data_IF_469623937277
#
_entry.id   IF_469623937277
#
_cell.length_a   1.000
_cell.length_b   1.000
_cell.length_c   1.000
_cell.angle_alpha   90.00
_cell.angle_beta   90.00
_cell.angle_gamma   90.00
#
_symmetry.space_group_name_H-M   'P 1'
#
loop_
_entity.id
_entity.type
_entity.pdbx_description
1 polymer ?
#
# COMPACT_ATOMS: atom_id res chain seq x y z
N UNK A 1 11.30 16.08 2.81
CA UNK A 1 10.07 15.87 2.38
C UNK A 1 9.42 15.87 0.87
N UNK A 2 10.00 16.29 0.26
CA UNK A 2 9.44 15.91 -1.45
C UNK A 2 9.66 13.87 -1.60
N UNK A 3 11.15 13.81 -1.71
CA UNK A 3 11.34 12.43 -1.41
C UNK A 3 10.51 11.86 -0.51
N UNK A 4 9.76 12.17 0.41
CA UNK A 4 9.26 11.43 1.54
C UNK A 4 10.34 10.89 3.00
N UNK A 5 11.28 11.09 3.16
CA UNK A 5 12.40 11.23 3.53
C UNK A 5 12.12 12.17 5.33
N UNK A 6 11.06 12.44 5.27
CA UNK A 6 10.40 13.12 6.66
C UNK A 6 11.32 12.83 8.00
N UNK A 7 12.18 11.39 8.33
CA UNK A 7 12.78 11.65 9.61
C UNK A 7 14.09 12.39 9.05
N UNK A 8 14.67 12.38 7.93
CA UNK A 8 15.78 13.39 8.07
C UNK A 8 15.82 14.78 8.02
N UNK A 9 13.99 15.09 7.06
CA UNK A 9 13.75 16.54 7.18
C UNK A 9 13.68 17.00 8.49
N UNK A 10 12.89 15.96 9.56
CA UNK A 10 12.65 16.40 11.02
C UNK A 10 13.92 16.67 11.52
N UNK A 11 15.08 15.90 10.98
CA UNK A 11 16.67 16.49 12.04
C UNK A 11 17.31 17.83 11.70
N UNK A 12 17.27 17.80 9.72
CA UNK A 12 17.18 18.90 9.74
C UNK A 12 16.71 20.39 10.27
N UNK A 13 15.44 20.07 9.95
CA UNK A 13 14.25 21.05 10.39
C UNK A 13 14.86 21.39 12.23
N UNK A 14 15.08 20.46 13.01
CA UNK A 14 15.57 20.59 14.47
C UNK A 14 16.87 21.25 14.17
N UNK A 15 17.83 20.74 13.37
CA UNK A 15 19.10 21.22 13.18
C UNK A 15 19.17 22.93 12.97
N UNK A 16 18.07 22.97 12.05
CA UNK A 16 17.94 24.76 11.59
C UNK A 16 17.24 25.45 13.17
N UNK A 17 16.38 25.04 13.31
CA UNK A 17 15.93 25.35 14.73
C UNK A 17 17.05 25.91 15.71
N UNK A 18 18.20 24.87 16.23
CA UNK A 18 19.41 25.04 16.64
C UNK A 18 20.33 26.25 16.33
N UNK A 19 20.36 26.35 15.09
CA UNK A 19 20.93 27.24 14.52
C UNK A 19 20.37 28.58 14.85
N UNK A 20 19.24 28.71 14.14
CA UNK A 20 18.31 29.91 14.08
C UNK A 20 16.85 29.47 14.84
N UNK A 21 16.55 29.74 16.02
CA UNK A 21 15.42 29.68 16.86
C UNK A 21 14.37 30.85 16.60
N UNK A 22 14.79 32.21 15.28
CA UNK A 22 13.39 32.89 15.12
C UNK A 22 13.31 32.54 13.45
N UNK A 23 13.55 31.01 12.96
CA UNK A 23 13.52 31.14 11.95
C UNK A 23 12.30 30.16 11.52
N UNK A 24 11.14 30.45 11.18
CA UNK A 24 10.00 29.97 11.31
C UNK A 24 9.76 29.11 9.99
N UNK A 25 10.19 29.40 9.16
CA UNK A 25 10.54 27.99 8.25
C UNK A 25 10.49 26.68 8.67
N UNK A 26 11.52 26.71 9.61
CA UNK A 26 12.26 25.71 10.16
C UNK A 26 11.20 24.59 11.33
N UNK A 27 10.02 25.56 11.55
CA UNK A 27 9.50 25.53 12.71
C UNK A 27 8.18 24.34 11.99
N UNK A 28 7.39 25.07 10.69
CA UNK A 28 7.27 24.82 9.81
C UNK A 28 6.96 23.73 8.82
N UNK A 29 8.32 23.52 8.95
CA UNK A 29 8.63 22.09 7.98
C UNK A 29 8.26 21.32 8.73
N UNK A 30 8.82 21.40 10.10
CA UNK A 30 9.08 20.17 11.25
C UNK A 30 7.34 19.74 11.51
N UNK A 31 6.82 20.71 11.77
CA UNK A 31 5.35 20.79 12.30
C UNK A 31 4.63 20.35 10.80
N UNK A 32 4.90 20.32 9.32
CA UNK A 32 4.56 19.48 8.41
C UNK A 32 5.15 17.93 8.33
N UNK A 33 6.11 17.25 8.57
CA UNK A 33 6.54 16.43 8.76
C UNK A 33 6.19 15.70 10.37
N UNK A 34 6.03 15.97 11.15
CA UNK A 34 4.99 15.59 12.33
C UNK A 34 3.41 14.95 11.63
N UNK A 35 3.02 15.53 11.17
CA UNK A 35 1.46 15.30 10.20
C UNK A 35 1.90 14.31 9.36
N UNK A 36 2.84 14.33 8.51
CA UNK A 36 3.46 13.39 7.43
C UNK A 36 3.28 11.62 8.20
N UNK A 37 4.37 11.80 9.71
CA UNK A 37 3.95 10.56 10.08
C UNK A 37 3.58 10.37 10.85
N UNK A 38 2.24 10.84 10.96
CA UNK A 38 0.69 10.53 12.01
C UNK A 38 1.49 10.78 13.38
N UNK A 39 2.05 12.29 13.69
CA UNK A 39 2.17 12.12 15.10
C UNK A 39 1.91 14.03 15.05
N UNK A 40 0.25 14.13 15.07
CA UNK A 40 -0.15 15.46 14.73
C UNK A 40 0.37 16.42 16.08
N UNK A 41 -0.22 15.52 17.66
CA UNK A 41 0.58 16.40 18.49
C UNK A 41 1.80 17.24 18.23
N UNK A 42 2.87 16.63 17.80
CA UNK A 42 4.02 17.04 18.18
C UNK A 42 3.61 18.62 16.99
N UNK A 43 3.32 17.96 15.88
CA UNK A 43 3.15 19.20 14.66
C UNK A 43 2.24 20.72 15.67
N UNK A 44 1.66 20.95 16.56
CA UNK A 44 0.97 21.75 17.11
C UNK A 44 2.05 23.13 18.21
N UNK A 45 3.09 22.55 18.97
CA UNK A 45 3.84 23.32 19.43
C UNK A 45 4.69 24.37 18.00
N UNK A 46 4.97 23.77 17.19
CA UNK A 46 5.66 24.27 16.31
C UNK A 46 5.05 24.96 15.19
N UNK A 47 3.64 24.80 15.23
CA UNK A 47 2.86 25.71 14.71
C UNK A 47 2.18 27.04 15.26
N UNK A 48 2.10 26.63 16.83
CA UNK A 48 2.36 27.92 17.60
C UNK A 48 3.31 28.96 17.61
N UNK A 49 4.61 28.11 17.44
CA UNK A 49 5.64 28.90 17.53
C UNK A 49 6.00 29.42 16.35
N UNK A 50 5.69 29.50 14.82
CA UNK A 50 5.26 30.04 13.89
C UNK A 50 4.72 30.83 13.97
N UNK A 51 2.86 30.86 14.54
CA UNK A 51 2.34 32.12 14.46
C UNK A 51 2.73 32.99 15.60
N UNK A 52 3.67 32.54 16.89
CA UNK A 52 3.87 33.63 17.14
C UNK A 52 5.45 34.26 16.87
N UNK A 53 6.01 34.27 15.80
CA UNK A 53 6.82 34.59 14.92
C UNK A 53 6.25 35.34 13.58
N UNK A 54 5.33 34.84 13.18
CA UNK A 54 4.82 35.55 12.07
C UNK A 54 3.11 35.32 12.40
N UNK A 55 2.54 36.53 12.94
CA UNK A 55 1.22 36.74 13.80
C UNK A 55 0.10 37.03 13.01
N UNK A 56 0.79 37.01 10.96
CA UNK A 56 -0.58 37.86 10.29
C UNK A 56 -0.67 36.12 9.34
N UNK A 57 0.73 35.19 9.56
CA UNK A 57 -0.06 34.00 9.07
C UNK A 57 -1.19 33.06 8.97
N UNK A 58 -2.13 33.09 8.10
CA UNK A 58 -3.32 33.13 8.44
C UNK A 58 -3.04 31.51 7.85
N UNK A 59 -2.48 31.29 7.13
CA UNK A 59 -2.29 29.64 6.67
C UNK A 59 -1.60 28.95 7.36
N UNK A 60 -1.18 29.59 8.35
CA UNK A 60 -0.37 28.65 9.50
C UNK A 60 -1.90 28.58 10.70
N UNK A 61 -2.35 29.51 10.60
CA UNK A 61 -3.74 29.42 12.12
C UNK A 61 -4.61 28.77 11.45
N UNK A 62 -4.84 28.57 10.11
CA UNK A 62 -5.90 27.57 9.52
C UNK A 62 -5.48 25.94 9.67
N UNK A 63 -3.96 25.85 9.33
CA UNK A 63 -3.68 24.71 9.74
C UNK A 63 -3.33 23.85 10.74
N UNK A 64 -3.01 24.98 11.95
CA UNK A 64 -3.08 24.71 13.56
C UNK A 64 -4.41 23.79 14.04
N UNK A 65 -5.99 25.00 13.88
CA UNK A 65 -7.25 24.68 13.77
C UNK A 65 -7.62 23.29 13.32
N UNK A 66 -6.88 23.04 11.57
CA UNK A 66 -7.18 21.67 11.24
C UNK A 66 -6.54 20.89 11.94
N UNK A 67 -5.60 20.48 12.63
CA UNK A 67 -4.69 20.01 13.36
C UNK A 67 -5.12 19.57 14.49
N UNK A 68 -5.58 20.37 15.41
CA UNK A 68 -6.34 20.52 16.31
C UNK A 68 -7.64 19.63 16.12
N UNK A 69 -8.02 19.91 15.66
CA UNK A 69 -9.51 19.08 15.38
C UNK A 69 -9.45 18.44 14.65
N UNK A 70 -7.96 17.35 13.88
CA UNK A 70 -8.02 16.16 13.42
C UNK A 70 -7.13 15.02 14.81
N UNK A 71 -6.84 15.86 15.59
CA UNK A 71 -6.21 15.53 17.06
C UNK A 71 -7.51 14.90 17.99
N UNK A 72 -8.58 15.88 17.98
CA UNK A 72 -9.74 15.83 18.48
C UNK A 72 -10.56 14.68 17.77
N UNK A 73 -10.42 14.16 16.86
CA UNK A 73 -11.49 13.29 15.81
C UNK A 73 -10.62 11.61 16.56
N UNK A 74 -9.45 11.96 16.41
CA UNK A 74 -8.28 10.95 16.85
C UNK A 74 -8.58 10.07 18.10
N UNK A 75 -8.39 11.48 19.01
CA UNK A 75 -8.97 11.07 20.21
C UNK A 75 -10.74 10.25 20.55
N UNK A 76 -11.51 10.97 20.01
CA UNK A 76 -13.12 10.91 20.07
C UNK A 76 -13.13 9.44 19.57
N UNK A 77 -12.72 8.63 18.56
CA UNK A 77 -12.25 7.62 17.66
C UNK A 77 -12.18 6.60 18.44
N UNK A 78 -10.85 7.06 19.57
CA UNK A 78 -9.92 5.96 20.17
C UNK A 78 -11.22 5.93 21.29
N UNK A 79 -11.80 6.68 21.94
CA UNK A 79 -12.92 6.89 23.08
C UNK A 79 -14.23 6.22 22.59
N UNK A 80 -14.50 5.84 21.64
CA UNK A 80 -15.61 4.92 21.03
C UNK A 80 -15.26 3.56 20.02
N UNK A 81 -14.12 3.56 20.41
CA UNK A 81 -13.82 2.22 20.15
C UNK A 81 -14.14 0.88 20.72
N UNK A 82 -15.56 0.64 20.94
CA UNK A 82 -16.12 0.09 22.17
C UNK A 82 -15.71 -1.73 21.44
N UNK A 83 -15.41 -2.42 22.56
CA UNK A 83 -14.82 -3.93 22.07
C UNK A 83 -16.44 -4.34 22.16
N UNK A 84 -16.71 -4.71 20.99
CA UNK A 84 -18.29 -5.38 20.87
C UNK A 84 -18.81 -5.02 19.45
N UNK A 85 -18.33 -4.23 19.16
CA UNK A 85 -19.29 -3.83 18.07
C UNK A 85 -19.04 -4.76 16.99
N UNK A 86 -20.49 -5.23 16.25
CA UNK A 86 -20.09 -6.05 15.34
C UNK A 86 -19.45 -5.39 13.98
N UNK A 87 -18.47 -6.87 13.19
CA UNK A 87 -17.17 -6.07 12.12
C UNK A 87 -17.90 -5.17 11.05
N UNK A 88 -17.57 -4.55 10.40
CA UNK A 88 -17.95 -3.25 9.11
C UNK A 88 -18.50 -5.21 7.80
N UNK A 89 -17.96 -6.26 7.92
CA UNK A 89 -18.19 -6.84 7.41
C UNK A 89 -19.84 -7.67 7.58
N UNK A 90 -20.15 -8.22 8.53
CA UNK A 90 -21.37 -8.32 9.22
C UNK A 90 -22.28 -7.34 8.71
N UNK A 91 -22.18 -6.15 9.38
CA UNK A 91 -22.84 -4.98 9.07
C UNK A 91 -23.08 -4.65 7.85
N UNK A 92 -22.27 -4.94 6.80
CA UNK A 92 -22.33 -4.62 5.23
C UNK A 92 -23.70 -6.51 4.93
N UNK A 93 -23.48 -7.02 5.85
CA UNK A 93 -24.36 -8.54 5.06
C UNK A 93 -25.52 -8.04 5.97
N UNK A 94 -25.74 -7.48 6.92
CA UNK A 94 -27.43 -7.46 7.15
C UNK A 94 -28.18 -5.85 6.67
N UNK A 95 -27.34 -5.15 6.39
CA UNK A 95 -27.76 -3.62 5.55
C UNK A 95 -28.26 -4.41 3.81
N UNK A 96 -27.72 -5.44 3.50
CA UNK A 96 -28.32 -6.35 2.25
C UNK A 96 -29.73 -6.79 2.69
N UNK A 97 -29.26 -7.79 3.89
CA UNK A 97 -30.31 -8.66 4.19
C UNK A 97 -31.43 -7.85 4.21
N UNK A 98 -31.56 -6.40 4.64
CA UNK A 98 -32.35 -5.84 5.08
C UNK A 98 -33.29 -4.84 3.80
N UNK A 99 -32.68 -5.14 2.43
CA UNK A 99 -32.56 -4.79 1.34
C UNK A 99 -31.72 -2.93 1.38
N UNK A 100 -31.47 -2.34 2.16
CA UNK A 100 -31.13 -1.14 2.57
C UNK A 100 -29.91 -0.68 1.33
N UNK A 101 -29.41 -1.55 0.17
CA UNK A 101 -28.38 -1.54 -0.39
C UNK A 101 -28.51 -2.18 -1.72
N UNK A 102 -29.57 -1.82 -2.30
CA UNK A 102 -30.48 -2.51 -3.50
C UNK A 102 -29.95 -1.40 -4.56
N UNK A 103 -29.91 -2.15 -6.16
CA UNK A 103 -29.43 -1.47 -6.76
C UNK A 103 -30.42 -0.67 -7.47
N UNK A 104 -30.42 0.70 -8.08
CA UNK A 104 -31.40 1.64 -8.79
C UNK A 104 -31.95 0.53 -10.02
N UNK A 105 -33.65 1.06 -10.09
CA UNK A 105 -33.78 0.06 -11.16
C UNK A 105 -33.15 0.73 -12.71
N UNK A 106 -33.54 2.59 -12.56
CA UNK A 106 -32.04 3.47 -13.10
C UNK A 106 -31.16 3.14 -13.74
N UNK A 107 -30.15 2.31 -13.10
CA UNK A 107 -28.72 2.21 -12.78
C UNK A 107 -28.83 1.35 -14.50
N UNK A 108 -27.68 2.08 -15.73
CA UNK A 108 -27.64 1.53 -16.96
C UNK A 108 -26.16 0.91 -16.92
N UNK A 109 -25.06 1.01 -15.99
CA UNK A 109 -23.95 0.88 -16.27
C UNK A 109 -23.96 -0.91 -16.13
N UNK A 110 -22.35 -1.25 -16.35
CA UNK A 110 -22.30 -2.62 -16.02
C UNK A 110 -23.23 -3.68 -14.74
N UNK A 111 -23.44 -4.86 -15.31
CA UNK A 111 -24.35 -5.49 -14.03
C UNK A 111 -23.91 -6.88 -13.57
N UNK A 112 -23.51 -7.34 -12.07
CA UNK A 112 -23.33 -7.92 -11.96
C UNK A 112 -24.25 -9.33 -12.13
N UNK A 113 -23.62 -10.63 -12.49
CA UNK A 113 -24.49 -11.81 -12.95
C UNK A 113 -25.08 -11.76 -11.25
N UNK A 114 -26.01 -12.24 -11.39
CA UNK A 114 -26.78 -12.79 -10.31
C UNK A 114 -27.57 -14.38 -10.43
N UNK A 115 -27.18 -15.11 -9.71
CA UNK A 115 -27.56 -16.66 -10.21
C UNK A 115 -28.08 -17.18 -9.00
N UNK A 116 -28.99 -17.83 -8.86
CA UNK A 116 -29.66 -18.11 -7.88
C UNK A 116 -29.31 -17.37 -6.07
N UNK A 117 -29.71 -15.98 -6.28
CA UNK A 117 -29.89 -15.09 -5.32
C UNK A 117 -28.02 -14.76 -5.30
N UNK A 118 -27.01 -14.93 -6.02
CA UNK A 118 -25.60 -14.75 -5.49
C UNK A 118 -25.45 -14.49 -6.59
N UNK A 119 -24.36 -13.38 -6.39
CA UNK A 119 -23.50 -12.20 -7.38
C UNK A 119 -22.23 -13.11 -7.90
N UNK A 120 -22.10 -13.18 -8.92
CA UNK A 120 -21.00 -13.82 -9.43
C UNK A 120 -19.90 -12.72 -10.33
N UNK A 121 -18.83 -13.04 -10.08
CA UNK A 121 -17.63 -11.75 -11.20
C UNK A 121 -17.76 -12.97 -12.59
N UNK A 122 -17.36 -12.05 -13.73
CA UNK A 122 -17.07 -12.37 -14.75
C UNK A 122 -16.22 -11.76 -15.72
N UNK A 123 -15.55 -12.21 -16.60
CA UNK A 123 -14.49 -11.43 -17.50
C UNK A 123 -14.83 -10.10 -17.97
N UNK A 124 -16.40 -10.52 -18.32
CA UNK A 124 -16.85 -9.77 -19.52
C UNK A 124 -17.61 -7.77 -18.18
N UNK A 125 -18.15 -8.40 -17.12
CA UNK A 125 -17.93 -7.70 -16.23
C UNK A 125 -17.07 -6.69 -15.95
N UNK A 126 -15.85 -7.86 -15.60
CA UNK A 126 -14.51 -6.66 -15.26
C UNK A 126 -14.16 -5.49 -16.57
N UNK A 127 -14.41 -5.90 -17.64
CA UNK A 127 -13.88 -5.37 -18.45
C UNK A 127 -15.00 -4.07 -19.00
N UNK A 128 -16.60 -4.66 -18.93
CA UNK A 128 -17.46 -3.15 -19.10
C UNK A 128 -16.88 -2.37 -17.66
N UNK A 129 -16.92 -2.97 -16.58
CA UNK A 129 -16.57 -2.29 -15.15
C UNK A 129 -14.89 -0.76 -15.21
N UNK A 130 -14.41 -2.05 -16.03
CA UNK A 130 -13.16 -0.97 -16.46
C UNK A 130 -13.35 0.36 -17.31
N UNK A 131 -14.27 -0.24 -18.40
CA UNK A 131 -14.98 0.95 -19.37
C UNK A 131 -15.63 1.98 -18.72
N UNK A 132 -16.29 1.69 -18.18
CA UNK A 132 -17.51 2.43 -17.17
C UNK A 132 -16.29 3.46 -15.79
N UNK A 133 -15.50 2.93 -15.33
CA UNK A 133 -14.31 3.48 -15.04
C UNK A 133 -13.80 4.74 -15.73
N UNK A 134 -13.15 4.65 -16.91
CA UNK A 134 -12.49 5.37 -17.63
C UNK A 134 -13.47 6.29 -18.39
N UNK A 135 -14.82 6.00 -18.31
CA UNK A 135 -15.64 7.28 -18.48
C UNK A 135 -16.33 8.55 -17.26
N UNK A 136 -15.75 7.89 -16.18
CA UNK A 136 -15.75 8.55 -15.09
C UNK A 136 -16.66 8.56 -13.94
N UNK A 137 -17.57 7.63 -13.97
CA UNK A 137 -18.42 6.72 -13.74
C UNK A 137 -18.00 6.03 -12.11
N UNK A 138 -18.93 5.87 -11.73
CA UNK A 138 -18.96 5.20 -10.46
C UNK A 138 -19.80 3.84 -10.57
N UNK A 139 -19.61 2.62 -9.66
CA UNK A 139 -20.27 1.68 -9.31
C UNK A 139 -21.86 1.78 -8.85
N UNK A 140 -23.02 0.91 -8.94
CA UNK A 140 -23.48 1.31 -7.69
C UNK A 140 -22.86 0.39 -6.50
N UNK A 141 -23.31 0.70 -4.94
CA UNK A 141 -23.06 0.72 -3.79
C UNK A 141 -22.80 -0.75 -4.16
N UNK A 142 -23.96 -1.42 -4.01
CA UNK A 142 -23.97 -2.91 -4.22
C UNK A 142 -23.08 -3.78 -4.37
N UNK A 143 -23.01 -3.25 -5.63
CA UNK A 143 -21.84 -4.19 -6.71
C UNK A 143 -20.36 -3.89 -6.11
N UNK A 144 -20.05 -2.83 -5.43
CA UNK A 144 -19.13 -2.25 -5.22
C UNK A 144 -18.79 -3.82 -3.85
N UNK A 145 -20.06 -3.47 -2.64
CA UNK A 145 -20.12 -4.28 -1.67
C UNK A 145 -19.65 -5.80 -1.89
N UNK A 146 -20.58 -6.21 -3.10
CA UNK A 146 -19.75 -7.85 -3.44
C UNK A 146 -18.89 -7.95 -4.19
N UNK A 147 -18.22 -7.17 -4.92
CA UNK A 147 -16.75 -7.14 -5.20
C UNK A 147 -16.00 -6.87 -4.06
N UNK A 148 -16.18 -6.69 -2.89
CA UNK A 148 -15.37 -6.14 -1.74
C UNK A 148 -15.45 -7.76 -1.22
N UNK A 149 -16.70 -7.40 -0.79
CA UNK A 149 -17.20 -9.45 0.09
C UNK A 149 -16.48 -10.55 -0.50
N UNK A 150 -15.98 -9.94 -2.09
CA UNK A 150 -15.90 -11.71 -2.93
C UNK A 150 -14.49 -11.76 -2.45
N UNK A 151 -13.48 -10.76 -2.32
CA UNK A 151 -12.49 -10.64 -2.69
C UNK A 151 -12.14 -11.15 -1.18
N UNK A 152 -12.44 -10.34 -0.14
CA UNK A 152 -12.46 -10.92 1.47
C UNK A 152 -12.12 -12.50 1.84
N UNK A 153 -13.73 -12.90 0.92
CA UNK A 153 -13.71 -14.06 1.38
C UNK A 153 -12.33 -14.84 0.66
N UNK A 154 -11.67 -14.92 0.01
CA UNK A 154 -10.31 -15.35 -0.11
C UNK A 154 -8.96 -14.70 0.54
N UNK A 155 -9.41 -13.65 0.76
CA UNK A 155 -7.76 -12.86 1.75
C UNK A 155 -7.94 -13.57 3.16
N UNK A 156 -9.50 -14.04 3.62
CA UNK A 156 -9.52 -14.61 5.05
C UNK A 156 -9.48 -15.88 5.32
N UNK A 157 -9.10 -16.71 4.01
CA UNK A 157 -8.58 -17.92 4.10
C UNK A 157 -7.48 -18.13 3.56
N UNK A 158 -6.79 -17.00 3.08
CA UNK A 158 -5.14 -16.95 2.80
C UNK A 158 -4.20 -17.17 4.11
N UNK A 159 -3.03 -17.66 4.01
CA UNK A 159 -2.31 -17.29 5.39
C UNK A 159 -1.58 -15.92 5.17
N UNK A 160 -0.57 -15.74 6.21
CA UNK A 160 -0.89 -14.18 6.43
C UNK A 160 0.77 -14.37 4.94
N UNK A 161 1.62 -15.45 5.58
CA UNK A 161 2.67 -14.66 4.00
C UNK A 161 2.10 -16.34 2.82
N UNK A 162 1.88 -15.99 1.74
CA UNK A 162 1.74 -17.05 0.50
C UNK A 162 3.03 -17.92 0.25
N UNK A 163 2.68 -19.30 -0.10
CA UNK A 163 3.60 -19.55 -0.68
C UNK A 163 3.02 -20.29 -1.82
N UNK A 164 3.81 -19.76 -3.09
CA UNK A 164 3.21 -19.82 -4.88
C UNK A 164 4.74 -20.83 -5.42
N UNK A 165 4.09 -21.82 -6.02
CA UNK A 165 4.97 -22.80 -7.03
C UNK A 165 4.91 -21.78 -8.22
N UNK A 166 6.42 -21.21 -9.11
CA UNK A 166 5.89 -21.15 -10.50
C UNK A 166 6.44 -22.65 -11.21
N UNK A 167 5.49 -23.14 -11.72
CA UNK A 167 5.47 -24.35 -11.89
C UNK A 167 6.25 -24.16 -13.86
N UNK A 168 6.33 -25.41 -14.43
CA UNK A 168 7.20 -25.32 -15.65
C UNK A 168 5.93 -24.48 -16.72
N UNK A 169 7.03 -23.73 -17.36
CA UNK A 169 5.76 -22.37 -17.98
C UNK A 169 4.73 -21.72 -17.47
N UNK A 170 4.68 -21.53 -16.12
CA UNK A 170 4.26 -20.58 -15.28
C UNK A 170 5.37 -19.22 -15.14
N UNK A 171 4.84 -18.20 -15.39
CA UNK A 171 5.65 -16.70 -14.83
C UNK A 171 4.45 -15.81 -13.81
N UNK A 172 5.05 -15.26 -12.98
CA UNK A 172 4.54 -14.15 -12.05
C UNK A 172 4.98 -12.82 -12.70
N UNK A 173 4.25 -11.72 -12.83
CA UNK A 173 4.17 -10.74 -12.74
C UNK A 173 4.43 -9.67 -11.22
N UNK A 174 5.33 -9.24 -10.72
CA UNK A 174 5.62 -8.62 -9.27
C UNK A 174 5.40 -7.25 -9.75
N UNK A 175 4.28 -6.68 -9.13
CA UNK A 175 3.81 -5.45 -9.79
C UNK A 175 4.48 -4.23 -8.30
N UNK A 176 4.59 -3.21 -8.13
CA UNK A 176 5.06 -2.39 -6.91
C UNK A 176 3.61 -1.50 -6.92
N UNK A 177 4.25 -0.35 -6.32
CA UNK A 177 3.17 0.63 -5.79
C UNK A 177 2.63 1.06 -7.04
N UNK A 178 0.97 1.32 -6.63
CA UNK A 178 -0.13 2.26 -8.19
C UNK A 178 -0.04 3.24 -7.63
N UNK A 179 -0.81 3.15 -6.23
CA UNK A 179 -1.34 4.66 -5.48
C UNK A 179 -2.40 5.28 -6.38
N UNK A 180 -3.50 4.88 -6.44
CA UNK A 180 -4.89 5.63 -7.27
C UNK A 180 -4.63 6.02 -8.50
N UNK A 181 -3.54 5.81 -9.24
CA UNK A 181 -2.66 6.10 -10.50
C UNK A 181 -3.81 4.70 -11.85
N UNK A 182 -5.25 4.73 -11.78
CA UNK A 182 -5.87 3.93 -12.41
C UNK A 182 -5.44 4.29 -14.12
N UNK A 183 -5.06 4.82 -14.24
CA UNK A 183 -5.06 4.85 -16.22
C UNK A 183 -3.53 4.78 -16.17
N UNK A 184 -2.54 4.43 -15.45
CA UNK A 184 -1.35 3.82 -15.70
C UNK A 184 -1.50 2.31 -14.98
N UNK A 185 -2.13 1.99 -13.91
CA UNK A 185 -2.61 0.39 -14.10
C UNK A 185 -3.49 -0.01 -15.42
N UNK A 186 -4.18 0.32 -15.76
CA UNK A 186 -4.79 0.42 -17.12
C UNK A 186 -3.59 -0.26 -18.38
N UNK A 187 -2.38 0.50 -18.65
CA UNK A 187 -1.20 0.66 -19.24
C UNK A 187 -0.76 -0.63 -18.88
N UNK A 188 -0.22 -1.03 -17.40
CA UNK A 188 0.19 -2.02 -17.25
C UNK A 188 -0.41 -3.32 -17.28
N UNK A 189 -1.94 -3.16 -17.06
CA UNK A 189 -2.15 -4.63 -17.49
C UNK A 189 -2.18 -4.72 -19.00
N UNK A 190 -2.35 -3.82 -19.73
CA UNK A 190 -2.18 -4.22 -21.00
C UNK A 190 -0.23 -4.78 -21.92
N UNK A 191 0.07 -4.50 -20.73
CA UNK A 191 1.50 -5.20 -21.13
C UNK A 191 2.05 -6.68 -20.28
N UNK A 192 1.14 -6.59 -18.91
CA UNK A 192 0.93 -7.64 -18.19
C UNK A 192 0.79 -9.12 -18.90
N UNK A 193 -1.11 -8.63 -18.94
CA UNK A 193 -1.84 -9.26 -19.86
C UNK A 193 -2.79 -10.13 -18.43
N UNK A 194 -3.69 -10.25 -18.89
CA UNK A 194 -4.43 -11.18 -17.64
C UNK A 194 -4.27 -12.28 -16.72
N UNK A 195 -4.58 -12.54 -15.44
CA UNK A 195 -4.05 -13.78 -14.76
C UNK A 195 -4.75 -15.07 -15.28
N UNK A 196 -3.70 -15.88 -15.34
CA UNK A 196 -4.34 -17.17 -15.71
C UNK A 196 -3.24 -18.51 -15.35
N UNK A 197 -3.73 -19.85 -15.13
CA UNK A 197 -3.01 -21.09 -14.99
C UNK A 197 -1.41 -20.65 -15.55
N UNK A 198 -0.97 -19.83 -16.64
CA UNK A 198 0.33 -19.99 -17.21
C UNK A 198 1.04 -18.64 -16.50
N UNK A 199 0.10 -17.71 -16.35
CA UNK A 199 0.58 -16.28 -15.57
C UNK A 199 -0.10 -15.67 -14.70
N UNK A 200 0.74 -15.36 -13.47
CA UNK A 200 0.46 -15.02 -12.29
C UNK A 200 0.93 -13.63 -12.37
N UNK A 201 -0.40 -13.29 -11.26
CA UNK A 201 -0.37 -10.96 -10.99
C UNK A 201 0.01 -11.72 -9.33
N UNK A 202 1.37 -10.20 -8.77
CA UNK A 202 0.95 -9.82 -7.48
C UNK A 202 1.37 -8.34 -7.46
N UNK A 203 0.56 -8.17 -6.88
CA UNK A 203 0.44 -6.58 -6.46
C UNK A 203 1.22 -6.85 -4.88
N UNK A 204 2.25 -5.49 -4.88
CA UNK A 204 3.04 -5.45 -3.85
C UNK A 204 2.72 -4.52 -2.66
N UNK A 205 1.19 -4.36 -2.58
CA UNK A 205 0.71 -3.18 -1.75
C UNK A 205 0.91 -1.69 -1.77
N UNK A 206 0.53 -0.74 -1.40
CA UNK A 206 -0.28 0.98 -1.95
C UNK A 206 -0.42 0.73 -3.13
N UNK A 207 -1.65 0.40 -3.38
CA UNK A 207 -2.94 0.47 -4.46
C UNK A 207 -4.23 1.43 -4.07
N UNK A 208 -3.64 1.80 -3.25
CA UNK A 208 -4.43 3.30 -2.85
C UNK A 208 -3.67 4.30 -2.32
N UNK A 209 -4.54 5.91 -2.22
CA UNK A 209 -4.36 6.93 -1.43
C UNK A 209 -2.80 7.60 -2.79
N UNK A 210 -2.82 8.75 -2.28
CA UNK A 210 -2.26 9.93 -3.02
C UNK A 210 -2.91 10.32 -4.66
N UNK A 211 -2.84 9.66 -5.91
CA UNK A 211 -4.09 9.51 -6.72
C UNK A 211 -5.19 9.33 -6.56
N UNK A 212 -5.67 9.90 -7.37
CA UNK A 212 -7.65 10.18 -7.25
C UNK A 212 -8.55 9.57 -8.00
N UNK A 213 -7.85 8.10 -8.14
CA UNK A 213 -8.82 7.25 -8.74
C UNK A 213 -8.56 5.70 -7.99
N UNK A 214 -7.93 6.22 -6.83
CA UNK A 214 -8.17 4.68 -5.40
C UNK A 214 -8.92 3.94 -5.37
N UNK A 215 -10.51 4.45 -5.83
CA UNK A 215 -11.33 3.52 -5.86
C UNK A 215 -11.46 2.46 -6.98
N UNK A 216 -11.13 2.85 -8.11
CA UNK A 216 -10.90 2.49 -9.04
C UNK A 216 -9.86 1.71 -9.56
N UNK A 217 -8.84 2.13 -8.92
CA UNK A 217 -7.94 0.75 -8.82
C UNK A 217 -8.13 -0.17 -8.31
N UNK A 218 -8.86 -0.08 -6.51
CA UNK A 218 -9.00 -0.76 -5.10
C UNK A 218 -10.10 -2.17 -6.04
N UNK A 219 -10.99 -1.46 -6.82
CA UNK A 219 -12.20 -2.71 -6.76
C UNK A 219 -11.52 -3.42 -8.47
N UNK A 220 -10.74 -2.95 -9.04
CA UNK A 220 -9.90 -3.26 -10.39
C UNK A 220 -9.50 -4.62 -10.07
N UNK A 221 -8.71 -4.63 -8.85
CA UNK A 221 -7.75 -5.31 -8.15
C UNK A 221 -8.58 -6.77 -8.12
N UNK A 222 -9.55 -6.27 -6.88
CA UNK A 222 -10.28 -6.93 -5.96
C UNK A 222 -11.10 -7.50 -6.65
N UNK A 223 -12.12 -6.98 -8.11
CA UNK A 223 -12.39 -8.02 -8.86
C UNK A 223 -11.66 -9.16 -9.64
N UNK A 224 -10.41 -8.87 -9.91
CA UNK A 224 -9.35 -10.14 -10.48
C UNK A 224 -9.15 -10.78 -9.31
N UNK A 225 -8.97 -10.71 -8.10
CA UNK A 225 -8.68 -11.33 -7.13
C UNK A 225 -9.79 -12.31 -7.35
N UNK A 226 -11.32 -12.18 -7.15
CA UNK A 226 -12.51 -12.58 -6.94
C UNK A 226 -12.44 -13.79 -8.04
N UNK A 227 -12.62 -13.07 -9.47
CA UNK A 227 -12.56 -13.76 -10.55
C UNK A 227 -11.06 -15.08 -10.37
N UNK A 228 -9.88 -14.68 -10.35
CA UNK A 228 -8.72 -15.85 -10.23
C UNK A 228 -8.18 -15.61 -9.36
N UNK A 229 -8.56 -15.99 -7.91
CA UNK A 229 -8.13 -16.12 -6.79
C UNK A 229 -6.85 -16.77 -6.50
N UNK A 230 -6.32 -17.78 -7.93
CA UNK A 230 -5.62 -18.66 -7.64
C UNK A 230 -4.37 -18.13 -8.52
N UNK A 231 -4.35 -16.96 -9.27
CA UNK A 231 -3.72 -16.55 -10.01
C UNK A 231 -3.20 -14.87 -9.91
N UNK A 232 -4.22 -14.22 -8.92
CA UNK A 232 -4.22 -12.66 -8.76
C UNK A 232 -3.60 -13.04 -7.11
N UNK A 233 -2.80 -12.20 -6.75
CA UNK A 233 -2.16 -12.11 -5.46
C UNK A 233 -2.36 -11.04 -5.03
N UNK A 234 -2.41 -10.38 -4.01
CA UNK A 234 -2.43 -9.27 -3.21
C UNK A 234 -1.40 -9.02 -2.04
N UNK A 235 -0.26 -8.59 -2.15
CA UNK A 235 0.02 -8.28 -0.32
C UNK A 235 0.21 -6.89 0.05
N UNK A 236 -0.07 -6.59 1.35
CA UNK A 236 -0.54 -5.44 2.35
C UNK A 236 0.14 -4.21 2.02
N UNK A 237 0.34 -2.92 1.32
CA UNK A 237 1.24 -2.11 1.49
C UNK A 237 1.08 -1.25 3.37
N UNK A 238 1.78 -0.10 3.07
CA UNK A 238 1.43 0.73 4.33
C UNK A 238 0.20 1.74 4.18
N UNK A 239 -0.23 1.83 2.88
CA UNK A 239 -1.05 2.48 2.58
C UNK A 239 -2.40 1.96 2.89
N UNK A 240 -2.48 0.60 2.92
CA UNK A 240 -3.76 -0.46 3.26
C UNK A 240 -4.14 -0.19 5.13
N UNK A 241 -4.06 0.99 5.40
CA UNK A 241 -4.22 1.02 6.59
C UNK A 241 -4.88 2.32 7.12
N UNK A 242 -5.78 2.60 7.91
CA UNK A 242 -7.06 3.61 8.30
C UNK A 242 -6.33 5.12 8.34
N UNK A 243 -5.07 4.96 8.97
CA UNK A 243 -4.40 6.40 9.64
C UNK A 243 -3.54 6.80 8.50
N UNK A 244 -3.00 5.97 7.16
CA UNK A 244 -2.59 6.62 6.19
C UNK A 244 -3.41 6.62 5.17
N UNK A 245 -4.68 6.00 5.06
CA UNK A 245 -5.95 6.67 4.27
C UNK A 245 -6.41 7.80 4.34
N UNK A 246 -6.77 8.35 6.00
CA UNK A 246 -7.17 9.47 6.63
C UNK A 246 -6.61 10.28 5.67
N UNK A 247 -4.70 10.09 5.85
CA UNK A 247 -4.25 11.38 5.39
C UNK A 247 -4.17 11.81 4.15
N UNK A 248 -3.72 10.90 3.03
CA UNK A 248 -3.12 10.71 1.87
C UNK A 248 -4.30 10.15 0.85
N UNK A 249 -5.94 10.68 1.30
CA UNK A 249 -7.28 10.99 0.13
C UNK A 249 -7.38 9.50 0.28
N UNK A 250 -7.93 8.17 0.25
CA UNK A 250 -8.51 7.39 -0.07
C UNK A 250 -9.67 7.05 1.40
N UNK A 251 -9.87 7.36 2.44
CA UNK A 251 -10.76 7.81 3.14
C UNK A 251 -11.70 9.16 2.51
N UNK A 252 -11.07 9.60 2.44
CA UNK A 252 -12.15 10.80 1.45
C UNK A 252 -12.93 10.64 0.39
N UNK A 253 -11.84 9.78 -0.32
CA UNK A 253 -12.61 9.41 -2.38
C UNK A 253 -13.55 7.91 -2.07
N UNK A 254 -13.55 7.45 -0.76
CA UNK A 254 -14.22 6.13 -0.51
C UNK A 254 -15.89 6.67 -0.36
N UNK A 255 -15.87 7.56 1.08
CA UNK A 255 -16.30 8.59 1.47
C UNK A 255 -17.27 9.03 0.60
N UNK A 256 -16.66 9.94 -0.17
CA UNK A 256 -17.27 10.81 -1.31
C UNK A 256 -18.02 9.89 -2.88
N UNK A 257 -17.65 9.15 -2.93
CA UNK A 257 -17.94 7.73 -3.70
C UNK A 257 -19.11 7.34 -3.51
N UNK A 258 -19.10 6.64 -2.45
CA UNK A 258 -19.68 5.42 -1.77
C UNK A 258 -19.71 5.22 -0.45
N UNK A 259 -20.09 6.40 0.23
CA UNK A 259 -20.14 6.95 1.95
C UNK A 259 -19.38 6.06 2.63
N UNK A 260 -19.56 6.42 4.15
CA UNK A 260 -19.12 5.90 5.14
C UNK A 260 -18.93 3.89 5.19
N UNK A 261 -20.25 3.82 5.55
CA UNK A 261 -19.73 2.10 5.06
C UNK A 261 -19.06 1.23 4.24
N UNK A 262 -18.99 1.82 3.35
CA UNK A 262 -18.17 1.43 2.17
C UNK A 262 -16.66 1.54 2.37
N UNK A 263 -16.43 2.67 2.92
CA UNK A 263 -15.00 2.56 3.60
C UNK A 263 -14.74 2.08 4.72
N UNK A 264 -15.43 1.67 5.36
CA UNK A 264 -15.67 0.52 6.64
C UNK A 264 -15.21 -0.20 5.86
N UNK A 265 -16.41 -0.84 5.27
CA UNK A 265 -15.82 -2.16 4.95
C UNK A 265 -14.47 -2.28 3.56
N UNK A 266 -14.04 -1.40 3.41
CA UNK A 266 -12.78 -1.88 2.44
C UNK A 266 -11.62 -1.66 3.69
N UNK A 267 -11.34 -0.52 4.87
CA UNK A 267 -10.83 -0.80 5.31
C UNK A 267 -10.60 -1.84 6.16
N UNK A 268 -11.85 -2.72 6.68
CA UNK A 268 -11.60 -3.69 7.11
C UNK A 268 -10.96 -4.93 5.94
N UNK A 269 -11.40 -5.17 4.44
CA UNK A 269 -11.13 -5.69 4.14
C UNK A 269 -9.30 -5.83 3.82
N UNK A 270 -8.98 -4.57 3.63
CA UNK A 270 -7.50 -4.68 3.91
C UNK A 270 -6.67 -5.17 4.95
N UNK A 271 -7.15 -5.36 6.23
CA UNK A 271 -6.55 -6.13 7.57
C UNK A 271 -6.65 -7.54 6.83
N UNK A 272 -7.62 -7.85 5.86
CA UNK A 272 -7.37 -9.53 5.68
C UNK A 272 -6.27 -9.80 4.69
N UNK A 273 -5.25 -9.18 4.30
CA UNK A 273 -4.64 -8.72 2.88
C UNK A 273 -3.19 -9.11 3.24
N UNK A 274 -2.90 -10.73 2.49
CA UNK A 274 -1.46 -11.24 3.11
C UNK A 274 -0.80 -10.04 3.01
N UNK A 275 0.52 -10.50 4.05
CA UNK A 275 1.47 -9.34 4.29
C UNK A 275 3.20 -9.85 3.42
N UNK A 276 2.83 -11.01 2.66
CA UNK A 276 4.26 -11.06 1.89
C UNK A 276 3.56 -12.23 0.75
N UNK A 277 4.42 -12.78 -0.14
CA UNK A 277 4.27 -13.95 -0.61
C UNK A 277 5.73 -14.28 -1.19
N UNK A 278 5.74 -15.91 -0.91
CA UNK A 278 7.12 -16.62 -1.20
C UNK A 278 7.18 -16.89 -2.17
N UNK A 279 7.79 -16.59 -3.40
CA UNK A 279 7.75 -17.38 -5.02
C UNK A 279 8.49 -18.60 -4.71
N UNK A 280 8.56 -19.71 -5.21
CA UNK A 280 9.51 -20.36 -5.73
C UNK A 280 9.65 -20.99 -6.49
N UNK A 281 10.52 -21.00 -7.56
CA UNK A 281 10.73 -21.73 -8.70
C UNK A 281 10.51 -23.00 -8.76
N UNK A 282 10.15 -24.21 -9.76
CA UNK A 282 9.90 -25.62 -9.57
C UNK A 282 11.43 -25.88 -10.34
N UNK A 283 11.85 -25.35 -11.18
CA UNK A 283 12.68 -25.80 -11.63
C UNK A 283 14.65 -25.35 -11.05
N UNK A 284 15.64 -26.01 -11.35
CA UNK A 284 17.05 -25.38 -10.78
C UNK A 284 17.30 -24.08 -11.98
N UNK A 285 18.01 -22.97 -11.45
CA UNK A 285 18.59 -22.13 -12.38
C UNK A 285 19.46 -22.43 -13.39
N UNK A 286 18.41 -21.54 -14.97
CA UNK A 286 19.42 -21.65 -15.98
C UNK A 286 20.72 -21.94 -16.19
N UNK A 287 21.15 -21.07 -15.70
CA UNK A 287 22.90 -20.76 -15.45
C UNK A 287 23.09 -20.72 -14.01
N UNK A 288 24.07 -21.70 -13.73
CA UNK A 288 25.00 -21.84 -12.66
C UNK A 288 25.46 -20.13 -11.76
N UNK A 289 25.10 -19.71 -10.79
CA UNK A 289 25.60 -18.35 -10.06
C UNK A 289 25.98 -18.72 -8.95
N UNK A 290 26.34 -17.67 -8.42
CA UNK A 290 26.53 -17.63 -6.73
C UNK A 290 25.16 -17.21 -6.05
N UNK A 291 23.83 -17.53 -6.57
CA UNK A 291 23.07 -16.91 -5.76
C UNK A 291 22.83 -18.02 -4.56
N UNK A 292 22.30 -17.81 -3.88
CA UNK A 292 21.17 -18.10 -2.29
C UNK A 292 20.29 -19.04 -2.94
N UNK A 293 20.29 -20.27 -3.14
CA UNK A 293 19.36 -21.32 -3.47
C UNK A 293 18.87 -22.19 -2.31
N UNK A 294 17.33 -22.88 -2.40
CA UNK A 294 17.05 -24.07 -1.07
C UNK A 294 18.02 -25.19 -1.39
N UNK A 295 17.60 -25.91 -0.34
CA UNK A 295 18.32 -27.27 -0.45
C UNK A 295 18.12 -28.42 -1.72
N UNK A 296 17.08 -28.25 -2.48
CA UNK A 296 16.85 -28.51 -3.38
C UNK A 296 17.74 -27.91 -4.92
N UNK A 297 18.25 -26.75 -4.43
CA UNK A 297 18.88 -26.27 -5.50
C UNK A 297 18.08 -24.96 -6.72
N UNK A 298 17.00 -24.55 -5.97
CA UNK A 298 15.91 -23.72 -6.82
C UNK A 298 16.38 -22.45 -6.20
N UNK A 299 15.82 -21.54 -7.40
CA UNK A 299 15.81 -20.10 -6.32
C UNK A 299 14.19 -19.80 -5.67
N UNK A 300 14.32 -18.72 -4.65
CA UNK A 300 13.39 -18.36 -3.63
C UNK A 300 12.99 -17.00 -3.93
N UNK A 301 12.09 -16.50 -3.96
CA UNK A 301 11.90 -14.71 -3.50
C UNK A 301 11.17 -14.52 -2.60
N UNK A 302 11.41 -13.36 -1.70
CA UNK A 302 10.40 -12.88 -0.14
C UNK A 302 9.73 -12.02 -0.82
N UNK A 303 8.84 -11.61 -1.34
CA UNK A 303 8.24 -10.57 -2.44
C UNK A 303 7.47 -9.56 -0.77
N UNK A 304 7.63 -8.70 -0.61
CA UNK A 304 6.82 -7.89 0.62
C UNK A 304 7.09 -6.18 0.50
N UNK A 305 5.91 -5.55 0.63
CA UNK A 305 5.83 -4.31 0.55
C UNK A 305 6.98 -3.54 0.77
N UNK A 306 7.37 -3.72 2.67
CA UNK A 306 8.41 -2.68 2.91
C UNK A 306 9.74 -3.85 2.90
N UNK A 307 10.06 -4.43 4.17
CA UNK A 307 11.70 -4.26 3.18
C UNK A 307 11.66 -5.85 4.76
N UNK A 308 13.02 -5.68 5.56
CA UNK A 308 13.69 -6.80 6.35
C UNK A 308 13.45 -6.54 7.86
N UNK A 309 13.31 -7.31 9.28
CA UNK A 309 13.45 -7.17 10.12
C UNK A 309 14.56 -6.57 11.18
N UNK A 310 14.18 -5.59 11.88
CA UNK A 310 14.90 -5.01 13.63
C UNK A 310 15.96 -6.50 13.84
N UNK A 311 15.23 -7.18 13.90
CA UNK A 311 16.18 -8.84 14.50
C UNK A 311 16.54 -9.42 13.30
N UNK A 312 17.23 -10.02 13.76
CA UNK A 312 18.13 -10.43 12.67
C UNK A 312 17.48 -12.39 12.61
N UNK A 313 16.79 -13.27 13.29
CA UNK A 313 16.56 -14.24 13.89
C UNK A 313 14.91 -14.96 13.78
N UNK A 314 14.63 -13.91 12.93
CA UNK A 314 12.99 -13.97 12.09
C UNK A 314 13.40 -14.83 11.12
N UNK A 315 12.66 -16.09 11.40
CA UNK A 315 11.91 -17.17 10.34
C UNK A 315 10.53 -16.74 9.40
N UNK A 316 10.48 -17.37 8.45
CA UNK A 316 9.27 -17.53 7.38
C UNK A 316 7.94 -18.18 8.26
N UNK A 317 8.19 -18.65 9.18
CA UNK A 317 7.14 -19.38 9.88
C UNK A 317 6.81 -18.77 11.11
N UNK A 318 8.06 -17.47 11.55
CA UNK A 318 7.11 -16.61 12.53
C UNK A 318 6.68 -15.21 11.44
N UNK A 319 6.63 -15.26 10.23
CA UNK A 319 6.04 -14.57 9.40
C UNK A 319 4.50 -14.96 9.08
N UNK A 320 4.30 -16.18 8.86
CA UNK A 320 3.05 -17.17 8.87
C UNK A 320 2.14 -16.95 9.70
N UNK A 321 2.75 -16.80 10.72
CA UNK A 321 1.95 -16.76 12.46
C UNK A 321 1.37 -15.48 12.91
N UNK A 322 2.05 -14.59 11.75
CA UNK A 322 1.22 -13.10 12.52
C UNK A 322 -0.13 -12.79 11.74
N UNK A 323 -0.94 -13.18 12.81
CA UNK A 323 -2.54 -12.83 13.23
C UNK A 323 -2.43 -11.13 12.58
N UNK A 324 -3.24 -11.33 11.47
CA UNK A 324 -3.54 -9.92 10.48
C UNK A 324 -4.68 -9.92 10.56
N UNK A 325 -5.64 -10.62 10.70
CA UNK A 325 -7.48 -10.15 10.42
C UNK A 325 -8.01 -9.81 11.02
N UNK A 326 -8.97 -8.00 10.74
CA UNK A 326 -9.08 -7.19 11.85
C UNK A 326 -8.48 -6.49 12.38
N UNK A 327 -7.06 -6.51 12.77
CA UNK A 327 -5.76 -5.82 13.15
C UNK A 327 -5.31 -4.78 12.10
N UNK A 328 -5.52 -3.31 12.77
CA UNK A 328 -4.76 -2.26 12.35
C UNK A 328 -3.53 -2.22 12.48
N UNK A 329 -2.57 -1.49 11.67
CA UNK A 329 -0.88 -1.47 12.19
C UNK A 329 -0.79 0.01 13.23
N UNK A 330 -0.57 -0.88 14.21
CA UNK A 330 -0.81 0.12 15.81
C UNK A 330 0.14 0.76 16.03
N UNK A 331 0.41 0.65 17.36
CA UNK A 331 1.41 1.22 18.13
C UNK A 331 2.45 0.25 18.58
N UNK A 332 1.88 -0.47 18.66
CA UNK A 332 2.66 -2.65 19.51
C UNK A 332 2.20 -3.55 18.18
N UNK A 333 3.15 -4.15 18.43
CA UNK A 333 3.37 -5.61 17.79
C UNK A 333 4.48 -5.87 16.07
N UNK A 334 3.42 -7.00 15.59
CA UNK A 334 4.43 -6.97 14.33
C UNK A 334 3.47 -6.18 12.67
N UNK A 335 2.44 -5.23 13.20
CA UNK A 335 2.18 -4.11 12.37
C UNK A 335 1.88 -3.02 12.97
N UNK A 336 2.72 -2.01 12.78
CA UNK A 336 2.93 -0.74 13.64
C UNK A 336 3.93 0.34 13.68
N UNK A 337 3.98 1.90 14.04
CA UNK A 337 4.73 2.78 13.56
C UNK A 337 5.69 3.72 14.68
N UNK A 338 5.60 2.92 16.45
CA UNK A 338 7.04 3.53 16.81
C UNK A 338 6.64 2.81 18.13
N UNK A 339 7.03 2.33 18.93
CA UNK A 339 8.17 1.85 20.07
C UNK A 339 8.45 0.67 20.41
N UNK A 340 10.02 0.52 20.75
CA UNK A 340 10.52 -0.74 21.85
C UNK A 340 9.35 -1.62 22.40
N UNK A 341 8.87 -2.79 22.56
CA UNK A 341 9.79 -4.29 21.95
C UNK A 341 9.03 -4.53 20.51
N UNK A 342 8.85 -3.42 19.63
CA UNK A 342 8.08 -3.42 17.76
C UNK A 342 8.74 -4.44 17.61
N UNK A 343 8.25 -4.98 17.07
CA UNK A 343 8.43 -6.27 15.80
C UNK A 343 7.91 -5.79 14.46
N UNK A 344 8.85 -4.45 13.99
CA UNK A 344 8.55 -3.70 12.65
C UNK A 344 9.19 -3.92 11.64
N UNK A 345 8.78 -4.74 10.48
CA UNK A 345 9.92 -3.89 9.14
C UNK A 345 8.86 -4.57 7.97
N UNK A 346 7.68 -5.86 7.57
CA UNK A 346 7.21 -5.64 6.46
C UNK A 346 6.99 -4.82 5.81
N UNK A 347 6.03 -3.64 6.29
CA UNK A 347 5.28 -2.61 5.79
C UNK A 347 6.20 -1.47 5.36
N UNK A 348 7.42 -0.91 5.98
CA UNK A 348 7.77 0.53 6.48
C UNK A 348 9.57 0.28 6.37
N UNK A 349 10.12 -0.70 6.30
CA UNK A 349 11.48 -0.29 6.34
C UNK A 349 11.95 -0.11 5.12
N UNK A 350 13.22 0.28 4.62
CA UNK A 350 13.79 0.85 3.92
C UNK A 350 15.39 0.13 3.82
N UNK A 351 15.83 -0.83 2.72
CA UNK A 351 17.00 -1.01 2.68
C UNK A 351 18.54 0.27 2.51
N UNK A 352 19.36 0.07 3.00
CA UNK A 352 20.37 1.24 3.05
C UNK A 352 21.75 0.47 2.57
N UNK A 353 22.36 1.93 1.83
CA UNK A 353 23.93 1.46 1.48
C UNK A 353 24.78 0.58 2.16
N UNK A 354 24.79 1.07 3.85
CA UNK A 354 25.77 1.23 5.14
C UNK A 354 25.47 0.33 5.25
N UNK A 355 26.23 -0.74 5.58
CA UNK A 355 25.99 -1.88 6.44
C UNK A 355 25.61 -2.05 7.93
N UNK A 356 24.73 -2.67 8.70
CA UNK A 356 24.10 -2.95 9.93
C UNK A 356 22.75 -2.24 9.89
N UNK A 357 21.76 -1.65 10.77
CA UNK A 357 20.63 -1.43 10.76
C UNK A 357 20.80 0.54 11.07
N UNK A 358 19.92 1.50 10.77
CA UNK A 358 20.10 2.72 10.91
C UNK A 358 18.41 3.03 11.30
N UNK A 359 18.42 4.62 11.42
CA UNK A 359 17.03 5.33 11.50
C UNK A 359 16.76 4.89 10.23
N UNK A 360 14.84 4.93 10.36
CA UNK A 360 14.30 5.73 8.75
C UNK A 360 14.57 6.54 8.48
N UNK A 361 15.11 6.85 7.43
CA UNK A 361 15.07 8.01 6.73
C UNK A 361 13.60 8.72 6.39
N UNK A 362 12.49 7.77 6.40
CA UNK A 362 11.02 8.15 7.06
C UNK A 362 10.39 8.78 8.20
N UNK A 363 11.32 8.56 9.41
CA UNK A 363 11.20 8.93 10.46
C UNK A 363 10.22 8.00 11.57
N UNK A 364 10.01 6.65 10.80
CA UNK A 364 9.07 5.60 11.48
C UNK A 364 9.78 4.03 10.64
N UNK A 365 10.24 3.08 11.55
CA UNK A 365 10.59 2.17 10.72
C UNK A 365 12.13 2.11 11.22
N UNK A 366 12.87 1.12 10.58
CA UNK A 366 14.22 1.06 10.66
C UNK A 366 14.79 0.87 9.13
N UNK A 367 16.35 1.47 8.99
CA UNK A 367 16.77 1.41 7.57
C UNK A 367 17.81 0.04 7.83
N UNK A 368 17.81 -0.80 6.88
CA UNK A 368 18.05 -2.19 6.93
C UNK A 368 19.73 -2.47 6.04
N UNK A 369 21.28 -2.96 6.34
CA UNK A 369 22.09 -2.85 5.00
C UNK A 369 21.87 -4.18 4.17
N UNK A 370 23.02 -4.39 3.39
CA UNK A 370 23.36 -5.38 2.52
C UNK A 370 24.11 -6.59 3.61
N UNK A 371 24.39 -5.97 4.93
CA UNK A 371 24.49 -7.37 5.65
C UNK A 371 23.71 -8.15 6.30
N UNK A 372 22.35 -7.44 6.55
CA UNK A 372 21.44 -7.70 7.28
C UNK A 372 20.56 -8.13 6.06
N UNK A 373 20.41 -7.71 5.23
CA UNK A 373 19.63 -9.02 4.11
C UNK A 373 20.17 -10.18 3.46
N UNK A 374 21.86 -10.33 3.17
CA UNK A 374 22.65 -11.11 3.33
C UNK A 374 22.56 -12.55 4.36
N UNK A 375 22.54 -12.04 5.72
CA UNK A 375 22.35 -13.00 6.79
C UNK A 375 20.93 -13.62 6.73
N UNK A 376 19.71 -12.75 6.67
CA UNK A 376 18.46 -13.51 6.18
C UNK A 376 18.37 -14.06 5.54
N UNK A 377 18.58 -13.87 4.01
CA UNK A 377 18.78 -14.41 3.13
C UNK A 377 19.55 -16.02 3.21
N UNK A 378 20.48 -15.68 3.75
CA UNK A 378 21.03 -17.28 4.16
C UNK A 378 20.84 -18.42 5.13
N UNK A 379 19.74 -17.35 6.23
CA UNK A 379 19.41 -18.01 7.26
C UNK A 379 17.95 -18.66 6.72
N UNK A 380 17.44 -17.91 6.24
CA UNK A 380 15.87 -18.62 5.48
C UNK A 380 15.77 -19.34 3.58
N UNK A 381 17.04 -19.42 3.49
CA UNK A 381 17.02 -20.44 2.29
C UNK A 381 16.31 -19.59 1.06
N UNK A 382 16.37 -18.03 0.87
CA UNK A 382 16.08 -16.91 -0.02
C UNK A 382 16.76 -16.66 -0.84
N UNK A 383 16.89 -16.88 -2.20
CA UNK A 383 17.87 -16.09 -3.35
C UNK A 383 17.66 -15.09 -3.12
N UNK A 384 16.50 -13.94 -2.89
CA UNK A 384 16.37 -12.20 -2.60
C UNK A 384 15.40 -12.06 -2.22
N UNK A 385 14.93 -10.90 -1.79
CA UNK A 385 13.94 -9.82 -1.27
C UNK A 385 13.70 -9.08 -2.46
N UNK A 386 11.89 -9.07 -3.04
CA UNK A 386 11.52 -8.21 -3.76
C UNK A 386 10.76 -7.26 -3.19
N UNK A 387 10.63 -6.11 -2.90
CA UNK A 387 9.78 -4.65 -2.16
C UNK A 387 9.48 -3.83 -3.59
N UNK A 388 8.75 -2.52 -2.83
CA UNK A 388 8.13 -1.89 -3.26
C UNK A 388 8.16 -0.58 -2.54
N UNK A 389 7.61 -0.08 -2.14
CA UNK A 389 7.55 1.35 -0.67
C UNK A 389 8.22 2.51 -1.70
N UNK A 390 9.49 2.54 -2.16
CA UNK A 390 10.25 3.89 -2.78
C UNK A 390 9.86 4.16 -4.53
N UNK A 391 9.82 4.99 -4.78
CA UNK A 391 10.04 5.64 -6.28
C UNK A 391 11.70 5.07 -6.17
N UNK A 392 11.89 4.48 -7.26
CA UNK A 392 12.90 4.44 -8.19
C UNK A 392 12.81 5.51 -9.58
N UNK A 393 13.58 5.98 -10.25
CA UNK A 393 13.47 6.95 -11.40
C UNK A 393 13.23 6.38 -12.56
N UNK A 394 13.82 4.93 -12.54
CA UNK A 394 14.07 3.48 -13.80
C UNK A 394 12.70 2.55 -13.06
N UNK A 395 11.61 3.30 -12.56
CA UNK A 395 10.54 1.84 -11.97
C UNK A 395 11.38 0.76 -11.16
N UNK A 396 12.86 0.86 -10.63
CA UNK A 396 13.17 -0.21 -9.89
C UNK A 396 14.53 -0.02 -9.79
N UNK A 397 15.38 -0.62 -8.80
CA UNK A 397 16.73 -0.83 -8.68
C UNK A 397 16.76 -2.01 -7.63
N UNK A 398 18.41 -2.36 -8.42
CA UNK A 398 18.63 -3.81 -7.82
C UNK A 398 20.08 -3.03 -6.45
N UNK A 399 19.66 -3.53 -5.39
CA UNK A 399 20.50 -3.15 -4.46
C UNK A 399 21.25 -4.61 -3.70
N UNK A 400 22.17 -3.73 -2.77
CA UNK A 400 22.60 -5.33 -1.76
C UNK A 400 23.32 -6.43 -2.30
N UNK A 401 24.08 -6.26 -3.61
CA UNK A 401 24.70 -6.94 -4.40
C UNK A 401 23.65 -8.00 -4.64
N UNK A 402 22.35 -7.43 -5.62
CA UNK A 402 21.16 -8.51 -6.05
C UNK A 402 20.68 -8.97 -5.34
N UNK A 403 20.50 -8.89 -4.01
CA UNK A 403 19.71 -9.46 -2.78
C UNK A 403 18.71 -8.97 -2.40
N UNK A 404 18.70 -7.61 -2.44
CA UNK A 404 17.47 -7.14 -2.93
C UNK A 404 17.00 -6.06 -4.11
N UNK A 405 15.45 -6.42 -4.52
CA UNK A 405 15.24 -5.39 -5.35
C UNK A 405 14.17 -4.22 -4.76
N UNK A 406 14.20 -3.56 -5.42
CA UNK A 406 13.08 -2.04 -5.13
C UNK A 406 12.08 -1.81 -6.51
N UNK A 407 10.44 -2.69 -6.55
CA UNK A 407 9.96 -1.99 -7.72
C UNK A 407 8.75 -1.21 -7.70
N UNK A 408 8.80 -0.47 -8.69
CA UNK A 408 7.73 0.45 -8.25
C UNK A 408 6.96 0.92 -9.46
N UNK A 409 5.60 1.38 -8.94
CA UNK A 409 4.42 0.76 -11.03
C UNK A 409 3.77 2.00 -11.54
N UNK A 410 3.69 3.05 -10.27
CA UNK A 410 3.03 4.36 -10.35
C UNK A 410 4.63 5.60 -11.20
N UNK A 411 4.63 5.44 -12.56
CA UNK A 411 5.48 6.16 -13.36
C UNK A 411 4.66 7.44 -13.11
N UNK A 412 4.78 8.90 -12.98
CA UNK A 412 5.52 9.68 -13.02
C UNK A 412 4.76 10.51 -11.60
N UNK A 413 5.08 9.59 -10.68
CA UNK A 413 4.57 9.42 -9.31
C UNK A 413 4.07 11.21 -9.02
N UNK A 414 2.36 11.25 -8.93
CA UNK A 414 1.97 12.03 -8.22
C UNK A 414 2.30 13.58 -8.75
N UNK A 415 2.14 12.73 -10.66
CA UNK A 415 2.44 14.10 -11.81
C UNK A 415 3.28 14.76 -11.40
N UNK A 416 4.21 14.79 -11.00
CA UNK A 416 5.39 15.35 -10.35
C UNK A 416 6.80 14.93 -10.31
N UNK A 417 7.33 13.65 -10.04
CA UNK A 417 8.11 12.78 -9.70
C UNK A 417 8.96 12.43 -11.30
N UNK A 418 8.65 12.52 -12.16
CA UNK A 418 9.03 12.12 -13.65
C UNK A 418 9.88 10.88 -13.49
N UNK A 419 9.28 10.31 -12.40
CA UNK A 419 9.96 8.41 -13.07
C UNK A 419 9.32 7.73 -14.06
N UNK A 420 9.72 6.38 -14.12
CA UNK A 420 9.31 5.06 -14.78
C UNK A 420 8.74 4.41 -14.08
N UNK A 421 7.68 3.61 -14.47
CA UNK A 421 7.22 2.85 -13.90
C UNK A 421 7.89 1.49 -14.15
N UNK A 422 7.94 0.25 -13.29
CA UNK A 422 8.03 -0.93 -13.78
C UNK A 422 7.54 -2.04 -13.09
N UNK A 423 7.59 -2.96 -13.39
CA UNK A 423 7.23 -4.73 -13.30
C UNK A 423 8.10 -5.89 -13.11
N UNK A 424 8.31 -6.71 -12.61
CA UNK A 424 9.27 -7.69 -12.47
C UNK A 424 8.44 -9.16 -13.08
N UNK A 425 8.57 -9.77 -14.22
CA UNK A 425 8.39 -11.22 -14.34
C UNK A 425 9.21 -12.38 -14.40
N UNK A 426 9.13 -12.71 -13.42
CA UNK A 426 9.92 -14.24 -12.51
C UNK A 426 9.22 -15.19 -13.61
N UNK A 427 10.19 -16.26 -13.80
CA UNK A 427 9.87 -17.70 -14.22
C UNK A 427 10.13 -18.53 -13.86
N UNK A 428 9.77 -19.97 -14.17
CA UNK A 428 9.88 -21.35 -13.55
C UNK A 428 11.09 -21.55 -12.92
N UNK A 429 12.14 -21.17 -13.68
CA UNK A 429 13.53 -21.09 -13.28
C UNK A 429 14.17 -20.03 -12.57
N UNK A 430 13.19 -19.09 -11.72
CA UNK A 430 13.25 -18.17 -10.99
C UNK A 430 14.27 -17.45 -11.86
N UNK A 431 14.34 -16.95 -13.23
CA UNK A 431 14.61 -15.64 -14.04
C UNK A 431 14.06 -14.62 -14.14
N UNK A 432 14.57 -13.48 -13.55
CA UNK A 432 14.03 -12.02 -12.95
C UNK A 432 13.82 -11.32 -14.83
N UNK A 433 13.04 -10.41 -14.77
CA UNK A 433 12.83 -9.90 -16.42
C UNK A 433 12.49 -8.23 -15.87
N UNK A 434 12.90 -7.44 -16.06
CA UNK A 434 12.52 -5.78 -15.70
C UNK A 434 11.93 -5.58 -16.52
N UNK A 435 10.41 -4.71 -16.84
CA UNK A 435 9.63 -4.10 -17.78
C UNK A 435 9.71 -2.77 -17.74
N UNK A 436 9.82 -1.87 -17.99
CA UNK A 436 9.84 0.12 -17.66
C UNK A 436 8.57 0.16 -18.37
N UNK A 437 7.83 1.35 -18.08
CA UNK A 437 7.26 2.01 -19.09
C UNK A 437 6.73 3.26 -18.42
N UNK A 438 6.24 4.33 -19.32
CA UNK A 438 6.02 5.98 -18.91
C UNK A 438 4.25 6.07 -18.31
N UNK A 439 4.08 7.02 -18.14
CA UNK A 439 2.76 7.55 -17.61
C UNK A 439 2.45 7.87 -18.48
N UNK A 440 0.69 7.37 -18.59
CA UNK A 440 -0.42 7.63 -19.22
C UNK A 440 -1.44 8.79 -19.16
N UNK A 441 -1.93 9.29 -20.41
CA UNK A 441 -2.67 10.73 -19.90
C UNK A 441 -4.04 10.04 -19.22
N UNK A 442 -4.01 10.91 -18.22
CA UNK A 442 -5.64 10.91 -17.20
C UNK A 442 -6.43 12.08 -17.17
N UNK A 443 -7.53 12.04 -16.91
CA UNK A 443 -8.37 13.51 -16.54
C UNK A 443 -7.93 14.57 -15.48
N UNK A 444 -8.75 15.32 -15.95
CA UNK A 444 -8.03 16.64 -14.90
C UNK A 444 -8.64 16.96 -14.01
N UNK A 445 -7.59 15.99 -13.10
CA UNK A 445 -7.83 16.02 -11.49
C UNK A 445 -6.62 15.61 -10.67
N UNK A 446 -5.95 16.88 -9.77
CA UNK A 446 -5.15 16.95 -8.95
C UNK A 446 -4.89 15.26 -8.08
N UNK A 447 -3.46 14.97 -7.77
CA UNK A 447 -3.38 14.14 -7.10
C UNK A 447 -3.98 14.81 -6.01
N UNK A 448 -4.25 13.92 -4.47
CA UNK A 448 -5.17 14.26 -3.77
C UNK A 448 -6.07 15.05 -3.36
N UNK A 449 -6.86 15.13 -4.36
CA UNK A 449 -8.11 16.14 -4.57
C UNK A 449 -9.27 15.28 -3.24
N UNK A 450 -8.87 14.33 -2.81
CA UNK A 450 -9.83 14.00 -1.58
C UNK A 450 -9.23 14.22 -0.19
N UNK A 451 -8.34 15.17 -0.02
CA UNK A 451 -7.36 14.81 1.17
C UNK A 451 -8.28 15.93 2.52
N UNK A 452 -8.81 15.81 3.42
CA UNK A 452 -9.73 17.15 3.76
C UNK A 452 -9.19 17.65 4.56
N UNK A 453 -9.54 18.76 5.01
CA UNK A 453 -8.57 19.96 5.45
C UNK A 453 -7.65 20.86 5.27
N UNK A 454 -7.86 21.32 4.20
CA UNK A 454 -6.49 22.04 3.53
C UNK A 454 -5.14 21.06 3.39
N UNK A 455 -4.69 19.76 4.02
CA UNK A 455 -3.80 19.40 3.79
C UNK A 455 -3.29 18.48 2.17
N UNK A 456 -3.79 18.67 1.78
CA UNK A 456 -3.64 18.39 0.12
C UNK A 456 -2.66 19.46 -0.44
N UNK A 457 -2.73 20.64 -0.29
CA UNK A 457 -1.40 21.60 -0.70
C UNK A 457 -0.50 21.64 -0.30
N UNK A 458 -0.18 20.86 0.82
CA UNK A 458 1.30 20.37 1.38
C UNK A 458 2.01 19.43 1.27
N UNK A 459 1.27 18.67 0.76
CA UNK A 459 1.52 16.67 0.56
C UNK A 459 2.11 17.01 -1.06
N UNK A 460 1.85 17.64 -1.64
CA UNK A 460 1.97 18.70 -3.69
C UNK A 460 3.44 19.40 -2.95
#
# INVERSE_FOLDING_TARGET
MKLEEFGYALTDASHAIQLDPKYAKAYYRRATCYLQILQPQKAVPDFRKVIALEPKNETVRAQMVSTQKLIRKIEFEKAIEVEGEKSPIERCYEIIAEGGCDVETTYSGPKLPLTDGKYGITPSFIKDMVEWFRNGKNLPKRYVWEIVLGAYNHFQAESTMLEVALEEGVTCDVIGDVHGQFYDMLHLYSMTGEPNEKHYLLMNGDLVDRGSWSIEVILTAFAYKWLYPKYMFINRGNHEAKEMNRTYGFEGEAKHKHGEQSYKLLAHAFTALPLATLLSASKPPAKKDNSILTDDGRKRYFVVHGGLFSKDDVSLEDVKNIDRIGRQPGQEGLMCLSSPPCYYPLLWTDPQVMPGRGPSKRGVGIAFGPDVTRRWCQFNKVTGIIRSHEVRQDGYEIEHGGLCTTVFSAPNYVDQAGNKGAFIRIDSSGAQNYFQFDASPHPAMKPMAYVQGGLGSLMM
#
